data_IF_856524165003
#
_entry.id   IF_856524165003
#
_cell.length_a   1.000
_cell.length_b   1.000
_cell.length_c   1.000
_cell.angle_alpha   90.00
_cell.angle_beta   90.00
_cell.angle_gamma   90.00
#
_symmetry.space_group_name_H-M   'P 1'
#
loop_
_entity.id
_entity.type
_entity.pdbx_description
1 polymer ?
#
# COMPACT_ATOMS: atom_id res chain seq x y z
N UNK A 1 1.64 16.52 18.43
CA UNK A 1 0.60 15.50 16.93
C UNK A 1 1.70 14.47 16.60
N UNK A 2 1.03 13.27 16.69
CA UNK A 2 2.00 12.26 16.17
C UNK A 2 2.08 11.98 15.03
N UNK A 3 3.68 11.84 14.46
CA UNK A 3 4.03 11.42 13.01
C UNK A 3 3.44 10.13 12.62
N UNK A 4 3.09 9.57 11.39
CA UNK A 4 2.82 8.49 11.00
C UNK A 4 3.49 7.85 9.60
N UNK A 5 3.84 6.89 9.34
CA UNK A 5 4.56 6.98 7.80
C UNK A 5 3.59 5.52 7.37
N UNK A 6 3.73 5.55 6.31
CA UNK A 6 3.46 4.53 5.20
C UNK A 6 4.64 4.45 4.29
N UNK A 7 4.79 3.13 4.36
CA UNK A 7 6.20 2.80 3.14
C UNK A 7 5.57 1.13 2.76
N UNK A 8 5.60 1.39 1.41
CA UNK A 8 5.48 -0.02 0.69
C UNK A 8 6.57 -0.01 -0.98
N UNK A 9 6.71 -1.08 -1.25
CA UNK A 9 7.28 -1.78 -2.55
C UNK A 9 6.53 -1.46 -3.71
N UNK A 10 6.83 -1.55 -4.58
CA UNK A 10 6.33 -0.93 -6.07
C UNK A 10 7.30 -0.88 -7.34
N UNK A 11 6.71 -1.26 -8.44
CA UNK A 11 7.59 -1.61 -9.62
C UNK A 11 6.36 -1.15 -10.75
N UNK A 12 6.67 -0.67 -11.82
CA UNK A 12 6.41 -0.95 -12.90
C UNK A 12 6.18 -1.81 -13.84
N UNK A 13 5.40 -2.06 -15.07
CA UNK A 13 5.56 -3.37 -16.07
C UNK A 13 6.93 -2.20 -17.22
N UNK A 14 7.94 -3.01 -17.22
CA UNK A 14 8.88 -3.12 -17.95
C UNK A 14 8.37 -2.20 -19.32
N UNK A 15 7.50 -3.05 -20.04
CA UNK A 15 6.93 -2.63 -21.30
C UNK A 15 6.58 -0.71 -21.27
N UNK A 16 6.15 -0.54 -20.19
CA UNK A 16 5.61 0.51 -20.15
C UNK A 16 6.19 1.86 -19.39
N UNK A 17 7.35 1.47 -18.62
CA UNK A 17 8.51 2.27 -18.26
C UNK A 17 9.17 3.37 -17.94
N UNK A 18 7.44 3.86 -18.33
CA UNK A 18 7.73 5.56 -18.25
C UNK A 18 6.87 6.70 -17.21
N UNK A 19 7.09 5.93 -15.84
CA UNK A 19 6.67 6.57 -14.65
C UNK A 19 5.07 6.93 -14.07
N UNK A 20 4.25 6.80 -13.60
CA UNK A 20 3.20 6.36 -13.08
C UNK A 20 2.39 7.43 -11.81
N UNK A 21 2.25 8.66 -11.70
CA UNK A 21 1.89 9.59 -10.57
C UNK A 21 0.52 8.54 -9.92
N UNK A 22 0.65 8.41 -8.14
CA UNK A 22 -0.56 8.15 -7.03
C UNK A 22 -0.57 8.81 -6.49
N UNK A 23 -1.91 9.01 -5.86
CA UNK A 23 -2.02 9.68 -4.64
C UNK A 23 -2.87 8.84 -3.55
N UNK A 24 -1.63 9.38 -2.36
CA UNK A 24 -2.27 8.59 -0.96
C UNK A 24 -2.69 9.27 -0.34
N UNK A 25 -4.06 8.62 0.26
CA UNK A 25 -4.81 9.84 1.01
C UNK A 25 -4.74 9.44 2.64
N UNK A 26 -5.38 9.84 3.08
CA UNK A 26 -6.10 9.57 4.46
C UNK A 26 -6.96 10.30 4.80
N UNK A 27 -8.11 9.50 5.23
CA UNK A 27 -9.46 10.12 5.50
C UNK A 27 -10.31 9.51 6.82
N UNK A 28 -10.97 10.49 7.15
CA UNK A 28 -11.87 10.12 8.29
C UNK A 28 -13.32 10.21 8.16
N UNK A 29 -13.75 9.10 8.46
CA UNK A 29 -15.84 9.31 8.45
C UNK A 29 -15.75 9.56 10.31
N UNK A 30 -16.14 10.95 10.31
CA UNK A 30 -17.43 10.82 11.45
C UNK A 30 -18.89 11.02 10.97
N UNK A 31 -18.98 11.42 9.60
CA UNK A 31 -20.41 11.66 9.36
C UNK A 31 -20.09 11.69 8.12
N UNK A 32 -19.19 12.59 7.46
CA UNK A 32 -18.81 12.49 5.73
C UNK A 32 -17.26 12.37 6.24
N UNK A 33 -16.91 11.53 4.52
CA UNK A 33 -15.61 11.76 4.60
C UNK A 33 -14.79 12.37 4.70
N UNK A 34 -13.94 13.06 5.62
CA UNK A 34 -13.06 14.07 4.69
C UNK A 34 -11.70 14.24 4.79
N UNK A 35 -11.30 14.67 3.70
CA UNK A 35 -9.56 14.57 3.14
C UNK A 35 -8.96 15.30 4.23
N UNK A 36 -8.05 14.37 5.04
CA UNK A 36 -7.04 14.97 6.47
C UNK A 36 -5.87 14.90 5.84
N UNK A 37 -5.26 13.87 4.46
CA UNK A 37 -4.41 14.40 3.90
C UNK A 37 -4.13 13.80 2.64
N UNK A 38 -3.24 14.39 1.79
CA UNK A 38 -3.02 14.32 0.39
C UNK A 38 -1.60 14.22 0.09
N UNK A 39 -0.91 13.01 -0.64
CA UNK A 39 0.19 13.36 -0.99
C UNK A 39 0.57 12.45 -2.55
N UNK A 40 0.82 13.37 -3.18
CA UNK A 40 1.05 12.38 -4.64
C UNK A 40 2.78 11.44 -4.25
N UNK A 41 2.74 10.64 -5.28
CA UNK A 41 4.07 9.69 -5.15
C UNK A 41 3.96 9.25 -6.83
N UNK A 42 5.34 9.47 -7.36
CA UNK A 42 5.87 9.20 -8.42
C UNK A 42 6.50 7.77 -8.64
N UNK A 43 5.93 6.81 -9.34
CA UNK A 43 6.23 5.05 -9.18
C UNK A 43 7.31 5.52 -10.16
N UNK A 44 8.66 5.21 -10.94
CA UNK A 44 9.56 5.64 -11.63
C UNK A 44 10.67 4.62 -12.34
N UNK A 45 10.55 2.86 -11.25
CA UNK A 45 11.17 2.36 -11.63
C UNK A 45 10.36 1.42 -12.25
N UNK A 46 10.91 0.09 -13.05
CA UNK A 46 10.87 -1.15 -13.62
C UNK A 46 11.11 -2.56 -12.16
N UNK A 47 12.08 -1.92 -11.50
CA UNK A 47 12.57 -2.78 -10.60
C UNK A 47 12.07 -2.29 -8.71
N UNK A 48 11.52 -3.05 -8.37
CA UNK A 48 11.59 -3.18 -7.09
C UNK A 48 11.79 -2.09 -6.15
N UNK A 49 11.42 -1.22 -5.76
CA UNK A 49 11.45 -0.11 -5.29
C UNK A 49 10.96 0.21 -4.06
N UNK A 50 11.02 0.90 -2.96
CA UNK A 50 11.27 0.85 -1.58
C UNK A 50 10.57 2.56 -1.98
N UNK A 51 8.65 3.01 -1.27
CA UNK A 51 8.47 4.43 -1.17
C UNK A 51 8.16 4.26 0.28
N UNK A 52 8.88 5.42 1.20
CA UNK A 52 8.38 5.48 2.06
C UNK A 52 7.45 7.25 2.36
N UNK A 53 6.90 7.65 3.26
CA UNK A 53 6.09 8.37 3.22
C UNK A 53 6.05 9.11 4.63
N UNK A 54 6.14 9.74 5.09
CA UNK A 54 5.75 10.07 6.91
C UNK A 54 5.09 11.25 6.66
N UNK A 55 4.29 11.92 7.39
CA UNK A 55 3.52 12.69 8.10
C UNK A 55 3.20 13.08 8.89
N UNK A 56 2.71 14.19 10.05
CA UNK A 56 2.11 14.40 10.79
C UNK A 56 0.57 14.64 11.12
N UNK A 57 0.27 13.81 11.66
CA UNK A 57 -1.16 13.78 12.24
C UNK A 57 -2.04 14.96 12.37
N UNK A 58 -2.90 15.70 12.11
CA UNK A 58 -3.78 16.53 12.79
C UNK A 58 -3.85 16.08 13.94
N UNK A 59 -3.84 17.22 14.87
CA UNK A 59 -3.92 16.95 16.77
C UNK A 59 -5.35 16.79 16.40
N UNK A 60 -6.46 15.85 16.97
CA UNK A 60 -7.81 16.25 16.96
C UNK A 60 -8.26 14.97 16.10
N UNK A 61 -7.66 13.80 15.11
CA UNK A 61 -8.72 12.75 14.46
C UNK A 61 -8.96 11.63 14.83
N UNK A 62 -10.66 11.94 15.47
CA UNK A 62 -11.41 10.89 16.22
C UNK A 62 -12.21 10.38 15.46
N UNK A 63 -12.49 8.92 15.23
CA UNK A 63 -13.20 7.99 14.61
C UNK A 63 -12.40 6.97 13.59
N UNK A 64 -12.99 6.70 12.77
CA UNK A 64 -12.70 5.58 11.85
C UNK A 64 -11.81 6.61 10.87
N UNK A 65 -10.11 6.48 10.73
CA UNK A 65 -9.63 6.44 9.49
C UNK A 65 -9.06 5.89 8.33
N UNK A 66 -8.63 5.73 6.96
CA UNK A 66 -8.32 4.15 6.14
C UNK A 66 -7.91 5.58 5.59
N UNK A 67 -6.79 4.65 4.85
CA UNK A 67 -5.74 4.68 3.77
C UNK A 67 -6.36 4.42 2.42
N UNK A 68 -5.82 5.28 1.66
CA UNK A 68 -6.67 5.53 0.33
C UNK A 68 -5.74 5.58 -1.10
N UNK A 69 -5.50 4.83 -1.60
CA UNK A 69 -4.49 4.53 -2.96
C UNK A 69 -5.19 4.93 -3.92
N UNK A 70 -5.22 6.48 -4.70
CA UNK A 70 -5.75 7.16 -5.90
C UNK A 70 -4.89 7.05 -7.11
N UNK A 71 -5.35 5.88 -8.20
CA UNK A 71 -4.53 5.29 -8.84
C UNK A 71 -4.77 6.03 -10.34
N UNK A 72 -5.59 6.44 -10.20
CA UNK A 72 -6.36 7.23 -11.36
C UNK A 72 -6.50 5.76 -12.95
N UNK A 73 -7.30 6.15 -13.69
CA UNK A 73 -7.00 5.47 -15.14
C UNK A 73 -5.68 5.44 -15.38
N UNK A 74 -5.36 4.42 -15.97
CA UNK A 74 -3.96 4.06 -16.50
C UNK A 74 -3.58 3.36 -17.36
N UNK A 75 -3.14 3.18 -18.64
CA UNK A 75 -2.29 2.59 -19.57
C UNK A 75 -1.10 1.63 -19.01
N UNK A 76 -0.78 2.26 -18.20
CA UNK A 76 0.48 1.91 -17.10
C UNK A 76 0.23 0.59 -16.59
N UNK A 77 0.64 -0.53 -16.32
CA UNK A 77 0.49 -1.32 -15.67
C UNK A 77 1.47 -1.24 -14.27
N UNK A 78 0.76 -1.22 -13.21
CA UNK A 78 2.25 -1.55 -11.81
C UNK A 78 1.40 -3.11 -10.92
N UNK A 79 2.16 -2.54 -9.52
CA UNK A 79 1.97 -3.17 -8.90
C UNK A 79 2.55 -2.94 -7.42
N UNK A 80 2.04 -3.26 -6.27
CA UNK A 80 2.55 -3.04 -5.30
C UNK A 80 2.78 -4.05 -4.24
N UNK A 81 3.29 -3.70 -3.21
CA UNK A 81 3.85 -5.12 -2.42
C UNK A 81 4.16 -4.51 -0.85
N UNK A 82 4.10 -5.48 0.43
CA UNK A 82 5.07 -5.38 1.99
C UNK A 82 4.26 -3.94 2.00
N UNK A 83 2.94 -3.19 2.07
CA UNK A 83 2.23 -1.74 2.52
C UNK A 83 2.34 -1.93 4.12
N UNK A 84 3.06 -1.07 4.51
CA UNK A 84 3.02 -0.64 5.88
C UNK A 84 2.62 0.64 6.59
N UNK A 85 1.81 0.71 7.52
CA UNK A 85 1.24 1.74 8.00
C UNK A 85 1.87 1.57 9.74
N UNK A 86 2.35 2.84 10.22
CA UNK A 86 3.40 2.54 11.64
C UNK A 86 3.64 4.24 12.18
N UNK A 87 3.34 4.16 13.37
CA UNK A 87 3.12 5.71 14.57
C UNK A 87 4.71 5.52 13.99
N UNK A 88 5.50 6.82 13.71
CA UNK A 88 6.88 7.49 13.82
C UNK A 88 7.64 7.70 12.57
N UNK A 89 8.56 7.73 12.64
CA UNK A 89 9.98 7.82 11.64
C UNK A 89 10.27 6.39 11.21
N UNK A 90 10.31 6.70 9.70
CA UNK A 90 11.19 4.54 9.81
C UNK A 90 12.88 4.60 10.72
N UNK A 91 12.65 3.60 11.40
CA UNK A 91 13.99 3.46 11.50
C UNK A 91 14.42 2.70 10.33
N UNK A 92 15.54 2.25 10.99
CA UNK A 92 16.25 1.26 9.76
C UNK A 92 16.12 0.06 10.33
N UNK A 93 15.42 -0.45 11.44
CA UNK A 93 14.89 -1.74 12.78
C UNK A 93 13.83 -2.43 11.81
N UNK A 94 13.71 -2.56 10.27
CA UNK A 94 13.12 -3.29 10.07
C UNK A 94 13.72 -4.27 9.97
N UNK A 95 14.04 -5.31 11.77
CA UNK A 95 14.67 -6.51 11.93
C UNK A 95 13.49 -7.33 10.94
N UNK A 96 14.12 -8.66 10.21
CA UNK A 96 13.08 -9.56 9.51
C UNK A 96 13.24 -10.33 10.75
N UNK A 97 11.65 -9.68 10.83
CA UNK A 97 10.69 -10.73 11.85
C UNK A 97 9.85 -11.10 10.22
N UNK A 98 10.45 -11.82 9.56
CA UNK A 98 9.29 -13.00 8.86
C UNK A 98 9.66 -14.27 9.92
N UNK A 99 8.67 -14.15 10.46
CA UNK A 99 7.98 -14.94 10.83
C UNK A 99 7.41 -15.74 9.63
N UNK A 100 8.25 -16.56 8.97
CA UNK A 100 8.30 -17.60 8.37
C UNK A 100 6.92 -18.41 9.25
N UNK A 101 6.03 -18.39 8.46
CA UNK A 101 4.23 -18.96 8.33
C UNK A 101 5.27 -20.70 7.66
N UNK A 102 5.62 -21.40 8.89
CA UNK A 102 5.62 -22.84 7.94
C UNK A 102 4.30 -22.67 7.40
N UNK A 103 4.52 -23.61 5.95
CA UNK A 103 3.77 -23.94 5.17
C UNK A 103 2.26 -24.91 5.49
N UNK A 104 2.51 -25.25 6.99
CA UNK A 104 1.88 -26.38 7.65
C UNK A 104 0.01 -25.88 7.71
N UNK A 105 -0.47 -26.69 6.79
CA UNK A 105 -2.00 -26.15 6.15
C UNK A 105 -2.72 -25.05 5.46
N UNK A 106 -2.15 -24.98 4.83
CA UNK A 106 -2.79 -24.28 3.77
C UNK A 106 -2.95 -24.88 2.79
N UNK A 107 -4.36 -25.90 3.08
CA UNK A 107 -4.97 -26.12 1.84
C UNK A 107 -5.29 -25.42 0.38
N UNK A 108 -4.41 -26.55 -0.29
CA UNK A 108 -4.31 -25.69 -1.76
C UNK A 108 -5.43 -26.35 -2.70
N UNK A 109 -5.97 -25.02 -2.40
CA UNK A 109 -7.57 -25.15 -3.30
C UNK A 109 -6.71 -24.72 -4.79
N UNK A 110 -6.82 -25.86 -5.80
CA UNK A 110 -6.44 -25.64 -6.82
C UNK A 110 -7.60 -25.07 -7.86
N UNK A 111 -7.70 -24.41 -8.43
CA UNK A 111 -8.93 -23.45 -9.16
C UNK A 111 -9.15 -24.39 -10.43
N UNK A 112 -8.48 -25.78 -10.84
CA UNK A 112 -8.81 -26.60 -11.63
C UNK A 112 -10.08 -27.11 -11.99
N UNK A 113 -10.97 -27.80 -10.71
CA UNK A 113 -11.66 -28.84 -11.23
C UNK A 113 -13.17 -28.19 -11.16
N UNK A 114 -13.02 -26.32 -11.57
CA UNK A 114 -14.87 -26.41 -12.29
C UNK A 114 -15.29 -26.59 -13.52
N UNK A 115 -14.87 -27.71 -13.75
CA UNK A 115 -16.09 -27.85 -15.04
C UNK A 115 -15.83 -29.58 -14.95
N UNK A 116 -16.72 -30.72 -14.38
CA UNK A 116 -17.41 -31.60 -15.27
C UNK A 116 -18.57 -32.37 -13.84
N UNK A 117 -19.76 -31.91 -14.72
CA UNK A 117 -20.96 -32.33 -13.91
C UNK A 117 -21.34 -32.35 -15.27
N UNK A 118 -21.89 -33.45 -15.84
CA UNK A 118 -22.99 -33.82 -17.10
C UNK A 118 -23.94 -33.26 -16.83
#
# INVERSE_FOLDING_TARGET
>A
AKSYTIAFWAKLDQKEGKEKEIDITIQTISIIPQLVYLKTIVLNSTDWKEYIYTFTSPKDVQGDSWIGFLVGLSDVDFWFDDIRFFEGVPTDEIKENATNISPLNRVISTWGNIKKLK
#
